data_IF_788213278094
#
_entry.id   IF_788213278094
#
_cell.length_a   1.000
_cell.length_b   1.000
_cell.length_c   1.000
_cell.angle_alpha   90.00
_cell.angle_beta   90.00
_cell.angle_gamma   90.00
#
_symmetry.space_group_name_H-M   'P 1'
#
loop_
_entity.id
_entity.type
_entity.pdbx_description
1 polymer ?
#
# COMPACT_ATOMS: atom_id res chain seq x y z
N UNK A 1 -4.53 15.60 -1.12
CA UNK A 1 -3.79 15.13 -2.03
C UNK A 1 -4.41 14.97 -3.13
N UNK A 2 -3.87 15.29 -4.57
CA UNK A 2 -4.60 14.70 -5.69
C UNK A 2 -3.89 13.29 -6.41
N UNK A 3 -4.75 12.41 -7.07
CA UNK A 3 -4.41 11.31 -7.58
C UNK A 3 -2.49 11.17 -8.03
N UNK A 4 -2.93 12.55 -8.92
CA UNK A 4 -1.38 12.72 -9.57
C UNK A 4 -0.24 13.28 -8.98
N UNK A 5 -0.29 13.53 -7.35
CA UNK A 5 0.53 13.96 -6.71
C UNK A 5 1.06 12.55 -6.40
N UNK A 6 0.19 11.45 -5.69
CA UNK A 6 0.87 10.02 -5.55
C UNK A 6 1.27 9.25 -6.67
N UNK A 7 1.10 9.56 -7.70
CA UNK A 7 1.78 9.17 -8.72
C UNK A 7 3.42 9.56 -9.27
N UNK A 8 3.51 10.79 -8.58
CA UNK A 8 4.54 11.48 -8.93
C UNK A 8 5.67 11.02 -8.11
N UNK A 9 5.53 10.97 -6.71
CA UNK A 9 5.91 10.74 -5.56
C UNK A 9 6.59 9.65 -5.53
N UNK A 10 8.03 9.22 -5.03
CA UNK A 10 8.64 8.03 -4.40
C UNK A 10 7.80 7.94 -2.99
N UNK A 11 7.60 6.50 -2.87
CA UNK A 11 7.11 6.08 -1.28
C UNK A 11 8.10 5.95 -0.84
N UNK A 12 8.26 6.23 0.52
CA UNK A 12 9.54 5.47 1.46
C UNK A 12 9.04 4.84 2.78
N UNK A 13 7.27 4.68 2.75
CA UNK A 13 7.02 3.83 3.38
C UNK A 13 5.95 4.97 4.66
N UNK A 14 5.22 5.73 3.91
CA UNK A 14 4.62 7.03 4.97
C UNK A 14 3.28 5.62 5.31
N UNK A 15 2.97 6.16 6.76
CA UNK A 15 1.48 5.83 7.23
C UNK A 15 0.21 6.52 6.58
N UNK A 16 -0.69 5.90 6.13
CA UNK A 16 -2.03 6.39 5.44
C UNK A 16 -2.81 5.64 6.54
N UNK A 17 -3.92 6.63 6.56
CA UNK A 17 -5.32 6.05 7.24
C UNK A 17 -6.50 6.77 6.13
N UNK A 18 -7.43 5.76 6.16
CA UNK A 18 -8.83 5.96 4.75
C UNK A 18 -9.45 5.42 5.59
N UNK A 19 -10.48 6.39 5.73
CA UNK A 19 -12.25 6.23 6.01
C UNK A 19 -12.93 5.52 5.39
N UNK A 20 -13.23 4.34 5.32
CA UNK A 20 -14.08 3.73 4.34
C UNK A 20 -15.60 3.60 4.69
N UNK A 21 -16.04 3.90 5.26
CA UNK A 21 -17.53 4.36 5.59
C UNK A 21 -17.84 3.21 6.55
N UNK A 22 -18.70 2.58 6.48
CA UNK A 22 -19.62 1.19 6.81
C UNK A 22 -18.96 0.26 6.12
N UNK A 23 -18.41 -1.00 6.97
CA UNK A 23 -18.07 -2.02 6.05
C UNK A 23 -19.26 -3.27 6.49
N UNK A 24 -20.08 -3.75 5.59
CA UNK A 24 -20.62 -4.57 5.91
C UNK A 24 -20.16 -5.66 5.37
N UNK A 25 -19.77 -6.99 6.79
CA UNK A 25 -18.90 -8.35 6.98
C UNK A 25 -20.15 -9.49 6.37
N UNK A 26 -19.34 -10.79 5.57
CA UNK A 26 -19.99 -11.70 4.84
C UNK A 26 -21.17 -12.19 6.05
N UNK A 27 -21.03 -12.16 7.93
CA UNK A 27 -22.00 -12.50 8.16
C UNK A 27 -23.27 -12.06 8.81
N UNK A 28 -22.99 -10.80 8.02
CA UNK A 28 -24.07 -9.46 8.11
C UNK A 28 -24.10 -8.36 8.90
N UNK A 29 -22.93 -8.45 9.68
CA UNK A 29 -22.96 -6.87 10.63
C UNK A 29 -22.04 -6.17 9.67
N UNK A 30 -22.16 -5.09 10.93
CA UNK A 30 -21.85 -3.97 10.16
C UNK A 30 -20.69 -3.09 11.15
N UNK A 31 -19.48 -2.58 10.69
CA UNK A 31 -18.38 -1.52 10.93
C UNK A 31 -18.50 -0.20 10.54
N UNK A 32 -19.39 0.59 11.23
CA UNK A 32 -19.82 1.94 11.19
C UNK A 32 -18.41 2.79 10.99
N UNK A 33 -17.52 2.60 11.63
CA UNK A 33 -16.24 3.88 11.08
C UNK A 33 -14.98 2.77 10.66
N UNK A 34 -15.21 1.85 9.46
CA UNK A 34 -14.53 0.99 8.66
C UNK A 34 -13.43 1.91 8.55
N UNK A 35 -12.16 1.72 9.18
CA UNK A 35 -10.68 2.63 8.92
C UNK A 35 -9.70 1.33 8.08
N UNK A 36 -9.39 2.05 7.26
CA UNK A 36 -8.10 0.93 6.63
C UNK A 36 -6.57 1.66 6.75
N UNK A 37 -5.38 1.23 7.52
CA UNK A 37 -4.29 1.63 7.37
C UNK A 37 -3.21 1.20 6.39
N UNK A 38 -2.43 1.95 5.98
CA UNK A 38 -1.40 1.23 5.14
C UNK A 38 -0.18 1.95 4.78
N UNK A 39 0.47 1.31 4.05
CA UNK A 39 2.00 2.14 3.68
C UNK A 39 1.94 1.42 2.93
N UNK A 40 2.84 2.65 1.72
CA UNK A 40 3.54 2.73 0.16
C UNK A 40 4.87 2.93 -0.10
N UNK A 41 5.34 2.17 -0.69
CA UNK A 41 6.82 1.95 -1.07
C UNK A 41 7.26 1.80 -2.71
N UNK A 42 8.02 2.41 -2.87
CA UNK A 42 8.67 2.90 -4.27
C UNK A 42 7.68 3.60 -5.32
N UNK A 43 7.87 3.56 -6.35
CA UNK A 43 6.85 4.48 -7.35
C UNK A 43 6.17 3.95 -8.42
N UNK A 44 4.83 4.32 -8.02
CA UNK A 44 4.25 4.24 -9.32
C UNK A 44 4.16 4.46 -10.46
N UNK A 45 3.23 3.11 -11.85
CA UNK A 45 3.67 3.52 -13.43
C UNK A 45 2.04 4.53 -13.53
N UNK A 46 2.07 5.25 -14.52
CA UNK A 46 1.11 6.05 -14.74
C UNK A 46 -0.11 5.05 -15.13
N UNK A 47 0.26 3.82 -15.66
CA UNK A 47 -0.78 3.02 -16.07
C UNK A 47 -1.43 1.72 -14.69
N UNK A 48 -0.57 2.65 -13.72
CA UNK A 48 -0.52 1.71 -12.74
C UNK A 48 -0.52 0.01 -12.56
N UNK A 49 0.02 -0.64 -13.58
CA UNK A 49 0.70 -1.73 -13.40
C UNK A 49 1.32 -2.47 -12.79
N UNK A 50 2.16 -2.11 -11.77
CA UNK A 50 2.82 -2.44 -10.89
C UNK A 50 2.60 -2.11 -9.51
N UNK A 51 1.14 -2.33 -9.20
CA UNK A 51 0.55 -2.56 -8.10
C UNK A 51 0.96 -3.80 -6.93
N UNK A 52 1.51 -4.21 -6.03
CA UNK A 52 1.10 -5.36 -5.45
C UNK A 52 0.62 -4.95 -3.70
N UNK A 53 -0.60 -6.10 -3.75
CA UNK A 53 -1.19 -5.59 -2.72
C UNK A 53 -0.61 -6.70 -1.62
N UNK A 54 0.00 -6.53 -0.46
CA UNK A 54 0.62 -7.38 0.77
C UNK A 54 -0.74 -6.90 1.92
N UNK A 55 -0.91 -7.99 2.28
CA UNK A 55 -1.84 -8.14 3.45
C UNK A 55 -0.68 -8.52 4.83
N UNK A 56 -1.25 -8.10 5.42
CA UNK A 56 -0.32 -8.33 6.94
C UNK A 56 -0.78 -9.95 7.55
N UNK A 57 -0.28 -10.62 9.11
CA UNK A 57 -0.51 -11.54 9.58
C UNK A 57 -1.12 -11.45 10.47
N UNK A 58 -1.68 -12.28 11.52
CA UNK A 58 -2.41 -11.86 12.68
C UNK A 58 -1.04 -11.56 13.99
N UNK A 59 -1.35 -10.58 14.91
CA UNK A 59 -0.51 -9.89 15.20
C UNK A 59 0.49 -8.92 14.51
N UNK A 60 0.47 -8.76 13.62
CA UNK A 60 1.62 -7.93 12.84
C UNK A 60 0.78 -6.71 12.02
N UNK A 61 1.54 -5.79 11.84
CA UNK A 61 1.33 -4.36 10.67
C UNK A 61 1.87 -4.67 9.53
N UNK A 62 1.75 -3.06 8.94
CA UNK A 62 2.28 -2.96 7.65
C UNK A 62 4.37 -2.37 7.96
N UNK A 63 4.44 -1.87 8.93
CA UNK A 63 5.59 -1.56 9.07
C UNK A 63 6.36 -2.77 9.58
N UNK A 64 6.01 -3.92 10.27
CA UNK A 64 6.67 -5.37 10.76
C UNK A 64 6.68 -5.39 9.41
N UNK A 65 5.62 -6.12 8.36
CA UNK A 65 5.73 -6.73 7.06
C UNK A 65 6.90 -5.97 6.03
N UNK A 66 7.37 -4.16 6.40
CA UNK A 66 8.05 -3.82 5.55
C UNK A 66 9.73 -4.20 5.72
N UNK A 67 9.72 -4.42 7.21
CA UNK A 67 11.03 -4.62 8.00
C UNK A 67 11.30 -6.19 7.89
N UNK A 68 10.53 -7.07 7.93
CA UNK A 68 10.75 -8.40 8.29
C UNK A 68 11.31 -9.08 6.78
N UNK A 69 12.28 -10.36 7.10
CA UNK A 69 12.67 -11.14 5.95
C UNK A 69 11.43 -11.09 4.68
N UNK A 70 9.93 -11.55 4.97
CA UNK A 70 9.08 -11.82 4.08
C UNK A 70 8.45 -10.76 3.38
N UNK A 71 9.24 -9.70 3.72
CA UNK A 71 9.11 -8.29 3.05
C UNK A 71 9.82 -8.63 1.78
N UNK A 72 8.65 -8.83 0.21
CA UNK A 72 9.19 -8.65 -0.55
C UNK A 72 9.82 -7.41 -1.10
N UNK A 73 10.71 -7.21 -0.84
CA UNK A 73 11.61 -5.91 -1.40
C UNK A 73 11.58 -6.02 -2.36
N UNK A 74 10.53 -5.40 -3.26
CA UNK A 74 10.45 -5.34 -4.87
C UNK A 74 11.12 -4.35 -5.26
N UNK A 75 12.66 -4.40 -5.49
CA UNK A 75 13.61 -3.78 -6.00
C UNK A 75 13.12 -4.21 -7.51
N UNK A 76 12.46 -2.72 -7.97
CA UNK A 76 12.64 -2.60 -9.82
C UNK A 76 13.13 -2.40 -10.11
N UNK A 77 14.55 -2.75 -10.71
CA UNK A 77 15.68 -2.33 -11.35
C UNK A 77 14.89 -1.90 -12.81
N UNK A 78 14.87 -0.47 -13.15
CA UNK A 78 14.80 0.16 -13.89
C UNK A 78 16.01 0.09 -14.81
N UNK A 79 16.65 -0.71 -16.03
CA UNK A 79 17.27 -0.47 -16.41
C UNK A 79 17.19 1.26 -16.99
N UNK A 80 18.53 1.93 -16.59
CA UNK A 80 18.70 2.58 -17.38
C UNK A 80 19.23 2.97 -18.84
N UNK A 81 18.40 3.24 -19.77
CA UNK A 81 18.23 3.56 -20.91
C UNK A 81 19.21 4.62 -20.65
N UNK A 82 20.77 4.46 -21.27
CA UNK A 82 21.86 5.40 -22.13
C UNK A 82 21.54 5.37 -23.33
N UNK A 83 21.54 6.38 -23.63
CA UNK A 83 21.56 7.22 -24.60
C UNK A 83 22.87 7.44 -25.08
#
# INVERSE_FOLDING_TARGET
MSVNDWLSETHDGQFHTVDLGECVIENGQVIEACRLTFRTYGRWRLDLSNIVLMPTWLNGNAEGLATTTISARMALSIPTTTS
#
